data_IF_132797768633
#
_entry.id   IF_132797768633
#
_cell.length_a   1.000
_cell.length_b   1.000
_cell.length_c   1.000
_cell.angle_alpha   90.00
_cell.angle_beta   90.00
_cell.angle_gamma   90.00
#
_symmetry.space_group_name_H-M   'P 1'
#
loop_
_entity.id
_entity.type
_entity.pdbx_description
1 polymer ?
#
# COMPACT_ATOMS: atom_id res chain seq x y z
N UNK A 1 7.74 11.21 -12.99
CA UNK A 1 8.26 10.10 -11.92
C UNK A 1 8.43 9.53 -11.78
N UNK A 2 8.92 8.44 -10.80
CA UNK A 2 9.27 7.50 -10.54
C UNK A 2 10.48 7.02 -9.18
N UNK A 3 10.08 5.93 -8.40
CA UNK A 3 11.37 5.59 -7.61
C UNK A 3 10.77 3.95 -7.71
N UNK A 4 12.37 3.62 -7.55
CA UNK A 4 12.21 2.18 -7.34
C UNK A 4 12.58 1.95 -5.87
N UNK A 5 11.83 0.82 -5.57
CA UNK A 5 12.15 0.23 -4.13
C UNK A 5 12.83 -0.91 -3.98
N UNK A 6 13.93 -1.46 -3.57
CA UNK A 6 14.25 -2.46 -3.38
C UNK A 6 13.54 -3.36 -1.78
N UNK A 7 12.62 -4.01 -1.81
CA UNK A 7 11.97 -4.80 -0.86
C UNK A 7 11.92 -5.93 -0.24
N UNK A 8 12.23 -6.96 0.96
CA UNK A 8 12.43 -8.24 1.13
C UNK A 8 11.20 -8.16 2.46
N UNK A 9 10.31 -9.19 2.04
CA UNK A 9 9.24 -9.61 3.32
C UNK A 9 9.07 -11.06 3.69
N UNK A 10 9.26 -11.37 4.67
CA UNK A 10 8.97 -13.06 5.55
C UNK A 10 7.88 -13.05 4.83
N UNK A 11 7.55 -13.97 3.76
CA UNK A 11 6.55 -14.72 3.31
C UNK A 11 5.77 -15.73 4.50
N UNK A 12 7.06 -16.14 6.03
CA UNK A 12 6.04 -17.31 6.55
C UNK A 12 5.16 -16.50 7.62
N UNK A 13 5.97 -15.44 7.89
CA UNK A 13 5.09 -14.47 9.00
C UNK A 13 3.84 -13.90 8.39
N UNK A 14 3.02 -14.25 6.90
CA UNK A 14 2.52 -13.50 6.61
C UNK A 14 0.59 -14.63 7.12
N UNK A 15 0.22 -13.57 7.51
CA UNK A 15 -1.28 -14.25 8.08
C UNK A 15 -2.27 -14.70 7.00
N UNK A 16 -2.74 -15.68 6.58
CA UNK A 16 -3.25 -16.49 5.89
C UNK A 16 -4.48 -16.34 5.66
N UNK A 17 -5.16 -15.87 6.91
CA UNK A 17 -6.55 -15.47 7.25
C UNK A 17 -7.03 -14.46 5.96
N UNK A 18 -5.64 -13.11 6.17
CA UNK A 18 -5.87 -12.12 5.35
C UNK A 18 -5.93 -12.03 3.82
N UNK A 19 -5.77 -13.08 3.12
CA UNK A 19 -5.31 -13.69 1.56
C UNK A 19 -6.83 -13.41 1.36
N UNK A 20 -6.55 -12.55 -0.19
CA UNK A 20 -8.07 -12.25 -0.70
C UNK A 20 -7.71 -13.06 -2.26
N UNK A 21 -8.86 -13.47 -2.60
CA UNK A 21 -9.13 -14.17 -3.50
C UNK A 21 -9.58 -13.49 -4.96
N UNK A 22 -9.13 -12.79 -6.04
CA UNK A 22 -8.90 -12.61 -6.92
C UNK A 22 -10.31 -13.13 -7.77
N UNK A 23 -11.28 -12.19 -8.77
CA UNK A 23 -12.15 -12.93 -9.83
C UNK A 23 -11.35 -13.84 -10.90
N UNK A 24 -10.24 -13.37 -10.75
CA UNK A 24 -9.00 -14.15 -11.96
C UNK A 24 -8.38 -15.80 -11.11
N UNK A 25 -8.92 -16.08 -9.64
CA UNK A 25 -8.45 -16.72 -8.89
C UNK A 25 -6.78 -16.34 -8.44
N UNK A 26 -5.90 -15.38 -8.68
CA UNK A 26 -5.31 -14.99 -8.05
C UNK A 26 -5.37 -14.65 -6.43
N UNK A 27 -4.23 -14.77 -5.70
CA UNK A 27 -4.66 -14.37 -4.02
C UNK A 27 -3.43 -13.51 -3.83
N UNK A 28 -4.60 -12.75 -3.26
CA UNK A 28 -3.09 -10.62 -2.81
C UNK A 28 -3.17 -10.94 -1.67
N UNK A 29 -2.62 -10.60 -1.13
CA UNK A 29 -2.35 -10.19 0.07
C UNK A 29 -1.93 -8.65 0.14
N UNK A 30 -2.66 -7.83 1.10
CA UNK A 30 -2.30 -6.34 1.32
C UNK A 30 -1.49 -5.99 2.65
N UNK A 31 -0.55 -5.03 2.47
CA UNK A 31 0.46 -4.86 3.30
C UNK A 31 0.81 -3.07 2.95
N UNK A 32 1.30 -2.32 3.86
CA UNK A 32 1.65 -0.99 4.04
C UNK A 32 3.11 -0.49 4.21
N UNK A 33 3.59 -0.07 2.88
CA UNK A 33 4.87 0.50 3.03
C UNK A 33 4.94 1.69 3.38
N UNK A 34 5.82 2.11 4.32
CA UNK A 34 6.06 3.50 5.16
C UNK A 34 7.94 3.63 4.44
N UNK A 35 7.75 5.10 4.49
CA UNK A 35 8.76 5.77 3.69
C UNK A 35 9.15 6.80 4.36
N UNK A 36 10.42 6.55 5.10
CA UNK A 36 10.95 7.54 5.74
C UNK A 36 12.33 8.47 4.70
N UNK A 37 12.60 9.56 5.57
CA UNK A 37 13.90 10.33 5.42
C UNK A 37 14.96 9.96 6.45
N UNK A 38 14.76 9.38 7.24
CA UNK A 38 15.96 9.10 7.65
C UNK A 38 15.92 7.49 7.56
N UNK A 39 17.40 7.11 7.57
CA UNK A 39 18.02 5.85 7.18
C UNK A 39 18.00 5.02 8.10
N UNK A 40 18.20 3.78 8.53
CA UNK A 40 18.39 3.24 9.79
C UNK A 40 18.88 1.48 8.86
N UNK A 41 20.23 0.95 9.50
CA UNK A 41 20.47 0.09 9.29
C UNK A 41 20.79 -0.28 7.30
N UNK A 42 21.21 0.94 6.46
CA UNK A 42 20.99 0.86 5.38
C UNK A 42 19.35 0.68 4.44
N UNK A 43 18.14 0.79 5.54
CA UNK A 43 17.25 0.99 4.64
C UNK A 43 15.81 1.84 5.62
N UNK A 44 15.10 2.59 4.29
CA UNK A 44 14.53 4.05 5.03
C UNK A 44 13.05 3.65 4.60
N UNK A 45 12.80 2.11 4.41
CA UNK A 45 11.53 2.05 4.00
C UNK A 45 11.10 0.81 4.88
N UNK A 46 9.69 1.00 5.50
CA UNK A 46 9.22 -0.45 6.58
C UNK A 46 8.07 -1.10 5.56
N UNK A 47 8.15 -2.43 5.84
CA UNK A 47 6.41 -3.07 5.48
C UNK A 47 6.04 -3.81 6.85
N UNK A 48 4.73 -3.35 6.92
CA UNK A 48 4.03 -3.89 7.93
C UNK A 48 2.36 -4.48 7.18
N UNK A 49 1.65 -5.45 7.76
CA UNK A 49 0.56 -5.67 7.50
C UNK A 49 -0.65 -4.96 7.63
N UNK A 50 -1.56 -4.93 6.31
CA UNK A 50 -2.57 -3.54 6.38
C UNK A 50 -3.69 -3.90 7.67
N UNK A 51 -3.85 -2.56 8.26
CA UNK A 51 -4.76 -2.55 9.19
C UNK A 51 -5.78 -2.12 8.89
N UNK A 52 -7.03 -2.25 8.79
CA UNK A 52 -8.36 -1.61 8.74
C UNK A 52 -8.60 -0.54 9.64
N UNK A 53 -9.40 0.47 9.53
CA UNK A 53 -9.76 1.29 10.55
C UNK A 53 -9.83 0.75 11.76
N UNK A 54 -10.79 0.04 12.25
CA UNK A 54 -10.74 -0.09 13.68
C UNK A 54 -10.02 -0.62 14.19
N UNK A 55 -9.50 -1.57 13.85
CA UNK A 55 -7.72 -2.04 14.41
C UNK A 55 -6.98 -1.26 14.39
N UNK A 56 -6.69 0.44 13.77
CA UNK A 56 -5.90 1.01 14.16
C UNK A 56 -6.58 2.00 15.83
N UNK A 57 -7.87 2.29 15.33
CA UNK A 57 -8.53 2.72 16.51
C UNK A 57 -8.43 2.10 17.65
N UNK A 58 -8.66 0.80 17.58
CA UNK A 58 -8.13 0.31 19.12
C UNK A 58 -6.78 -0.46 19.42
N UNK A 59 -5.82 0.79 18.32
CA UNK A 59 -4.42 0.38 18.71
C UNK A 59 -4.07 -0.91 18.65
N UNK A 60 -3.90 -1.82 17.60
CA UNK A 60 -3.54 -2.92 17.43
C UNK A 60 -2.50 -2.68 16.98
N UNK A 61 -1.53 -3.60 17.35
CA UNK A 61 0.13 -3.55 16.97
C UNK A 61 0.33 -3.96 15.47
N UNK A 62 1.15 -3.36 14.67
CA UNK A 62 1.06 -3.54 13.09
C UNK A 62 1.94 -4.73 13.12
N UNK A 63 1.51 -6.08 12.64
CA UNK A 63 2.71 -6.95 11.82
C UNK A 63 3.94 -6.61 10.93
N UNK A 64 5.06 -6.67 11.76
CA UNK A 64 6.18 -6.00 11.03
C UNK A 64 6.27 -7.54 10.12
N UNK A 65 6.23 -6.68 8.48
CA UNK A 65 6.46 -8.37 7.47
C UNK A 65 8.25 -8.07 7.14
N UNK A 66 8.94 -7.24 7.02
CA UNK A 66 9.76 -6.74 6.46
C UNK A 66 10.51 -5.09 6.30
N UNK A 67 11.47 -4.90 5.74
CA UNK A 67 12.21 -3.73 5.36
C UNK A 67 12.74 -3.82 3.94
N UNK A 68 12.68 -2.18 3.54
CA UNK A 68 12.97 -2.05 2.21
C UNK A 68 13.96 -0.56 2.25
N UNK A 69 14.09 -0.28 0.97
CA UNK A 69 15.02 0.66 0.49
C UNK A 69 15.05 1.19 -0.91
N UNK A 70 14.91 2.51 -1.20
CA UNK A 70 14.72 3.45 -1.93
C UNK A 70 16.03 3.54 -2.65
N UNK A 71 15.97 2.81 -3.95
CA UNK A 71 17.29 2.65 -4.57
C UNK A 71 17.83 3.66 -5.79
N UNK A 72 16.30 4.27 -5.97
CA UNK A 72 16.35 5.29 -7.73
C UNK A 72 15.11 6.40 -7.51
N UNK A 73 15.50 7.43 -7.60
CA UNK A 73 14.74 8.33 -7.76
C UNK A 73 14.86 9.04 -9.47
N UNK A 74 13.76 8.79 -10.18
CA UNK A 74 13.86 9.78 -11.45
C UNK A 74 14.70 11.35 -11.50
N UNK A 75 14.11 11.69 -10.37
CA UNK A 75 14.65 13.78 -10.32
C UNK A 75 15.26 13.68 -9.15
N UNK A 76 16.28 12.88 -8.51
CA UNK A 76 16.80 13.45 -7.34
C UNK A 76 18.19 14.19 -7.31
N UNK A 77 18.00 14.92 -6.40
CA UNK A 77 19.08 15.98 -6.80
C UNK A 77 20.05 15.59 -5.21
N UNK A 78 21.10 14.82 -5.93
CA UNK A 78 21.96 13.76 -4.96
C UNK A 78 21.55 13.00 -4.25
N UNK A 79 21.44 12.53 -3.30
CA UNK A 79 20.73 11.44 -1.84
C UNK A 79 19.09 11.99 -1.45
N UNK A 80 18.49 12.48 -2.36
CA UNK A 80 16.99 13.05 -2.19
C UNK A 80 16.64 13.72 -3.53
N UNK A 81 14.82 12.97 -2.94
CA UNK A 81 14.01 13.58 -4.29
C UNK A 81 12.57 13.53 -3.78
N UNK A 82 11.94 14.14 -4.48
CA UNK A 82 10.21 13.88 -4.18
C UNK A 82 9.08 13.13 -4.70
N UNK A 83 8.30 12.80 -3.65
CA UNK A 83 7.55 11.41 -3.96
C UNK A 83 5.44 11.98 -3.86
N UNK A 84 5.30 11.78 -5.15
CA UNK A 84 4.15 12.88 -4.87
C UNK A 84 2.89 12.16 -4.80
N UNK A 85 1.89 11.86 -3.93
CA UNK A 85 0.79 11.04 -3.92
C UNK A 85 0.06 10.91 -5.05
N UNK A 86 -0.58 9.81 -5.58
CA UNK A 86 -1.03 9.32 -6.49
C UNK A 86 -2.64 9.89 -6.36
N UNK A 87 -3.32 9.80 -7.88
CA UNK A 87 -4.37 10.39 -7.36
C UNK A 87 -5.07 9.70 -8.10
N UNK A 88 -6.45 8.83 -7.15
CA UNK A 88 -7.29 8.04 -7.98
C UNK A 88 -8.63 8.87 -8.92
N UNK A 89 -8.21 7.98 -9.93
CA UNK A 89 -9.05 7.70 -11.04
C UNK A 89 -10.38 8.04 -10.95
N UNK A 90 -11.38 8.92 -10.46
CA UNK A 90 -12.82 8.24 -9.79
C UNK A 90 -13.61 7.93 -11.09
N UNK A 91 -13.68 6.61 -11.15
CA UNK A 91 -14.60 6.21 -11.93
C UNK A 91 -15.92 6.52 -11.98
N UNK A 92 -16.84 7.44 -12.90
CA UNK A 92 -18.08 7.89 -12.71
C UNK A 92 -19.38 7.02 -12.36
N UNK A 93 -19.74 7.30 -10.97
CA UNK A 93 -21.00 6.42 -11.01
C UNK A 93 -21.98 6.15 -11.70
N UNK A 94 -22.60 5.01 -12.01
CA UNK A 94 -23.97 4.81 -12.40
C UNK A 94 -25.10 5.38 -12.29
N UNK A 95 -25.35 6.97 -12.67
CA UNK A 95 -26.60 7.54 -12.15
C UNK A 95 -27.67 6.03 -12.73
N UNK A 96 -28.23 5.88 -11.52
CA UNK A 96 -29.53 5.08 -11.56
C UNK A 96 -30.59 6.18 -12.33
N UNK A 97 -31.02 5.60 -13.43
CA UNK A 97 -32.27 6.27 -13.75
C UNK A 97 -33.82 5.60 -12.73
N UNK A 98 -33.95 6.35 -11.73
CA UNK A 98 -35.39 6.31 -11.34
C UNK A 98 -35.88 5.98 -13.28
N UNK A 99 -36.61 5.00 -13.00
CA UNK A 99 -37.46 4.65 -13.92
C UNK A 99 -38.83 4.86 -13.65
N UNK A 100 -39.60 6.28 -14.04
CA UNK A 100 -41.10 6.40 -14.23
C UNK A 100 -41.66 5.70 -13.58
N UNK A 101 -42.59 5.62 -13.12
CA UNK A 101 -43.73 4.77 -12.58
C UNK A 101 -45.07 5.62 -13.37
N UNK A 102 -45.28 5.24 -14.49
CA UNK A 102 -46.94 5.47 -14.86
C UNK A 102 -47.80 5.27 -13.94
N UNK A 103 -48.44 6.48 -13.19
CA UNK A 103 -50.18 6.03 -13.11
C UNK A 103 -51.08 6.20 -13.90
#
# INVERSE_FOLDING_TARGET
MGAIINASINVAALPKEKFVIGKDGAVWYNFTISINDETRYGNNCWITDSQTKDEREAKIQRLTLGNAKVVWIKDAEGNSGKIFLADREEKPEPVVAESDLPF
#
